data_IF_502363567408
#
_entry.id   IF_502363567408
#
_cell.length_a   1.000
_cell.length_b   1.000
_cell.length_c   1.000
_cell.angle_alpha   90.00
_cell.angle_beta   90.00
_cell.angle_gamma   90.00
#
_symmetry.space_group_name_H-M   'P 1'
#
loop_
_entity.id
_entity.type
_entity.pdbx_description
1 polymer ?
#
# COMPACT_ATOMS: atom_id res chain seq x y z
N UNK A 1 0.55 4.74 18.90
CA UNK A 1 -0.66 4.43 18.33
C UNK A 1 -0.27 3.10 16.84
N UNK A 2 -1.97 2.64 17.03
CA UNK A 2 -2.16 1.96 15.83
C UNK A 2 -1.56 2.82 14.44
N UNK A 3 -1.41 2.21 13.67
CA UNK A 3 -1.77 2.62 12.26
C UNK A 3 -3.40 1.72 12.24
N UNK A 4 -4.12 2.54 10.91
CA UNK A 4 -4.83 1.54 10.06
C UNK A 4 -4.82 0.18 9.69
N UNK A 5 -6.13 -0.15 9.95
CA UNK A 5 -5.94 -1.57 9.31
C UNK A 5 -5.53 -1.65 7.46
N UNK A 6 -5.00 -2.89 7.58
CA UNK A 6 -4.73 -3.59 6.33
C UNK A 6 -5.91 -3.19 5.02
N UNK A 7 -6.24 -3.48 3.87
CA UNK A 7 -6.56 -4.11 3.19
C UNK A 7 -6.75 -5.48 3.37
N UNK A 8 -8.18 -6.41 3.24
CA UNK A 8 -8.34 -7.50 3.92
C UNK A 8 -7.60 -8.56 2.21
N UNK A 9 -6.76 -9.78 2.95
CA UNK A 9 -5.67 -10.25 2.10
C UNK A 9 -6.21 -12.07 2.89
N UNK A 10 -6.30 -12.39 1.99
CA UNK A 10 -6.88 -14.11 2.05
C UNK A 10 -7.60 -13.86 3.65
N UNK A 11 -8.60 -13.25 3.87
CA UNK A 11 -9.87 -13.02 4.99
C UNK A 11 -8.92 -12.21 5.96
N UNK A 12 -7.80 -12.28 5.84
CA UNK A 12 -6.87 -11.79 7.20
C UNK A 12 -6.39 -9.61 6.64
N UNK A 13 -6.54 -8.99 7.82
CA UNK A 13 -6.68 -7.50 8.01
C UNK A 13 -5.18 -7.82 9.07
N UNK A 14 -4.39 -6.93 8.21
CA UNK A 14 -3.17 -6.54 9.41
C UNK A 14 -2.77 -5.27 10.08
N UNK A 15 -2.76 -4.96 11.68
CA UNK A 15 -2.21 -3.48 11.78
C UNK A 15 -0.86 -3.44 12.35
N UNK A 16 0.10 -2.39 12.18
CA UNK A 16 0.98 -2.00 13.23
C UNK A 16 0.92 -0.72 13.69
N UNK A 17 1.64 -0.37 15.03
CA UNK A 17 2.00 0.18 16.12
C UNK A 17 2.96 1.07 16.06
N UNK A 18 3.89 2.24 15.81
CA UNK A 18 4.99 2.06 16.31
C UNK A 18 5.56 2.75 17.40
N UNK A 19 6.62 2.13 18.27
CA UNK A 19 7.28 2.23 19.39
C UNK A 19 8.10 3.62 19.16
N UNK A 20 7.81 4.44 20.60
CA UNK A 20 8.49 5.56 20.77
C UNK A 20 9.87 4.75 20.96
N UNK A 21 10.79 5.23 20.34
CA UNK A 21 12.21 4.88 19.58
C UNK A 21 13.17 5.70 20.71
N UNK A 22 12.40 6.96 21.54
CA UNK A 22 13.65 7.58 22.50
C UNK A 22 14.00 6.74 23.44
N UNK A 23 15.29 6.40 23.15
CA UNK A 23 16.50 5.45 24.02
C UNK A 23 16.58 3.83 23.55
N UNK A 24 16.27 3.62 22.75
CA UNK A 24 16.33 2.28 21.86
C UNK A 24 15.73 1.45 22.56
N UNK A 25 14.53 1.58 23.82
CA UNK A 25 13.52 0.92 23.87
C UNK A 25 12.39 -0.04 22.90
N UNK A 26 12.34 -1.39 23.06
CA UNK A 26 10.80 -1.69 21.97
C UNK A 26 9.60 -1.74 22.96
N UNK A 27 8.65 -1.47 22.16
CA UNK A 27 7.28 -1.53 22.76
C UNK A 27 6.53 -2.14 23.45
N UNK A 28 6.36 -1.91 24.88
CA UNK A 28 5.78 -2.96 25.67
C UNK A 28 5.04 -3.69 24.75
N UNK A 29 4.81 -4.99 24.59
CA UNK A 29 4.23 -5.71 24.52
C UNK A 29 4.03 -5.99 22.87
N UNK A 30 3.26 -6.46 22.25
CA UNK A 30 3.23 -6.58 20.79
C UNK A 30 2.81 -5.51 20.34
N UNK A 31 3.38 -5.57 18.93
CA UNK A 31 3.39 -4.56 17.83
C UNK A 31 2.25 -4.43 16.48
N UNK A 32 2.14 -5.68 15.95
CA UNK A 32 1.46 -6.06 15.01
C UNK A 32 0.49 -7.05 15.23
N UNK A 33 -0.95 -6.82 14.70
CA UNK A 33 -1.59 -7.77 15.33
C UNK A 33 -2.60 -8.34 13.60
N UNK A 34 -3.59 -8.86 13.68
CA UNK A 34 -4.09 -9.94 12.78
C UNK A 34 -5.19 -9.93 13.07
N UNK A 35 -6.04 -9.89 12.38
CA UNK A 35 -7.70 -10.18 12.65
C UNK A 35 -8.46 -10.39 10.69
N UNK A 36 -9.68 -11.27 11.49
CA UNK A 36 -10.17 -12.05 10.47
C UNK A 36 -11.26 -10.69 9.48
N UNK A 37 -11.18 -10.87 8.65
CA UNK A 37 -12.10 -9.98 8.01
C UNK A 37 -13.41 -10.57 7.77
N UNK A 38 -14.29 -10.64 8.52
CA UNK A 38 -15.99 -11.02 8.59
C UNK A 38 -16.67 -10.26 7.82
N UNK A 39 -16.67 -10.86 6.37
CA UNK A 39 -17.25 -10.08 5.64
C UNK A 39 -18.57 -10.07 5.83
N UNK A 40 -19.44 -10.89 6.61
CA UNK A 40 -20.91 -11.07 7.36
C UNK A 40 -20.90 -9.82 8.12
N UNK A 41 -20.21 -8.80 8.31
CA UNK A 41 -20.85 -7.67 8.98
C UNK A 41 -20.83 -6.84 8.11
N UNK A 42 -20.22 -6.43 6.75
CA UNK A 42 -20.58 -5.62 6.10
C UNK A 42 -21.55 -6.01 5.01
N UNK A 43 -22.46 -5.94 5.07
CA UNK A 43 -23.92 -5.83 5.01
C UNK A 43 -24.28 -4.16 5.11
N UNK A 44 -24.01 -3.32 3.82
CA UNK A 44 -24.95 -2.19 4.59
C UNK A 44 -26.26 -2.30 4.56
N UNK A 45 -26.70 -2.13 4.91
CA UNK A 45 -28.22 -1.92 4.92
C UNK A 45 -28.49 -0.78 3.54
N UNK A 46 -29.19 -0.97 2.47
CA UNK A 46 -29.89 -0.53 1.18
C UNK A 46 -30.19 0.43 1.74
N UNK A 47 -29.64 1.67 1.01
CA UNK A 47 -29.79 3.27 0.48
C UNK A 47 -29.30 3.49 -0.72
N UNK A 48 -30.00 3.07 -1.66
CA UNK A 48 -29.80 3.60 -3.16
C UNK A 48 -28.92 5.06 -3.40
N UNK A 49 -27.95 4.37 -3.82
CA UNK A 49 -27.49 5.11 -4.90
C UNK A 49 -26.78 4.78 -6.26
N UNK A 50 -27.78 4.61 -7.38
CA UNK A 50 -27.29 3.51 -8.52
C UNK A 50 -25.93 4.87 -9.26
N UNK A 51 -24.79 4.59 -8.94
CA UNK A 51 -24.32 5.03 -10.42
C UNK A 51 -23.10 3.50 -10.22
N UNK A 52 -23.07 2.98 -11.30
CA UNK A 52 -22.24 2.56 -11.24
C UNK A 52 -20.46 2.71 -11.66
N UNK A 53 -19.81 2.42 -10.65
CA UNK A 53 -18.14 2.52 -10.88
C UNK A 53 -17.83 1.75 -11.37
N UNK A 54 -18.51 2.08 -12.62
CA UNK A 54 -17.81 0.46 -13.93
C UNK A 54 -15.53 0.93 -13.15
N UNK A 55 -15.44 -0.52 -12.81
CA UNK A 55 -14.26 -1.15 -13.04
C UNK A 55 -13.96 -0.29 -14.29
N UNK A 56 -13.46 0.49 -14.22
CA UNK A 56 -12.41 0.96 -15.13
C UNK A 56 -10.98 0.74 -14.95
N UNK A 57 -11.03 -1.00 -15.95
CA UNK A 57 -10.25 -1.23 -16.37
C UNK A 57 -9.32 0.35 -16.87
N UNK A 58 -8.00 0.44 -16.72
CA UNK A 58 -7.74 1.73 -17.22
C UNK A 58 -7.34 1.49 -19.02
N UNK A 59 -7.56 2.21 -19.83
CA UNK A 59 -7.43 2.08 -21.15
C UNK A 59 -5.95 1.71 -21.52
N UNK A 60 -5.32 0.60 -21.50
CA UNK A 60 -3.84 0.35 -22.63
C UNK A 60 -4.65 1.04 -24.16
N UNK A 61 -4.14 2.78 -23.73
CA UNK A 61 -4.32 3.60 -25.04
C UNK A 61 -3.54 4.82 -24.36
N UNK A 62 -2.27 5.43 -24.63
CA UNK A 62 -2.21 7.03 -24.48
C UNK A 62 -0.75 7.14 -23.30
N UNK A 63 0.28 6.21 -23.89
CA UNK A 63 1.70 6.70 -23.41
C UNK A 63 1.16 8.57 -23.25
N UNK A 64 0.59 9.07 -21.71
CA UNK A 64 1.08 10.56 -21.44
C UNK A 64 1.46 9.93 -19.85
N UNK A 65 3.32 10.38 -20.18
CA UNK A 65 4.02 10.86 -19.10
C UNK A 65 3.48 11.48 -17.89
N UNK A 66 2.12 10.90 -17.10
CA UNK A 66 1.72 11.76 -15.76
C UNK A 66 2.84 11.08 -14.94
N UNK A 67 3.82 12.33 -14.64
CA UNK A 67 4.94 12.39 -13.75
C UNK A 67 4.21 12.01 -12.80
N UNK A 68 3.69 10.87 -11.94
CA UNK A 68 3.13 10.96 -10.63
C UNK A 68 4.12 11.79 -9.61
N UNK A 69 3.44 12.99 -9.11
CA UNK A 69 4.62 13.50 -8.10
C UNK A 69 4.45 13.00 -6.82
N UNK A 70 4.02 11.79 -6.32
CA UNK A 70 4.43 10.81 -5.31
C UNK A 70 5.38 9.80 -5.78
N UNK A 71 6.51 9.66 -6.83
CA UNK A 71 7.52 8.61 -7.36
C UNK A 71 8.51 9.09 -6.60
N UNK A 72 8.89 10.01 -5.83
CA UNK A 72 9.75 10.43 -5.27
C UNK A 72 9.21 9.19 -3.59
N UNK A 73 8.58 9.47 -2.82
CA UNK A 73 7.76 9.17 -1.66
C UNK A 73 7.73 7.66 -1.98
N UNK A 74 7.32 6.62 -2.84
CA UNK A 74 6.56 5.69 -3.03
C UNK A 74 8.19 5.53 -3.43
N UNK A 75 9.17 5.64 -3.71
CA UNK A 75 10.40 4.86 -3.93
C UNK A 75 11.32 5.26 -2.66
N UNK A 76 11.36 6.01 -1.61
CA UNK A 76 11.28 5.92 -0.69
C UNK A 76 11.01 5.02 0.41
N UNK A 77 9.52 5.07 0.11
CA UNK A 77 8.76 3.78 0.83
C UNK A 77 9.26 2.02 0.88
N UNK A 78 9.21 2.50 -0.26
CA UNK A 78 9.93 0.88 -0.91
C UNK A 78 11.23 0.38 -0.44
N UNK A 79 12.13 1.00 -0.46
CA UNK A 79 13.38 1.52 -0.23
C UNK A 79 13.35 0.96 1.74
N UNK A 80 12.39 1.34 2.51
CA UNK A 80 12.57 1.29 3.96
C UNK A 80 11.53 0.06 3.61
N UNK A 81 10.98 -0.62 3.16
CA UNK A 81 9.99 -2.04 2.88
C UNK A 81 10.90 -3.02 2.55
N UNK A 82 12.03 -2.34 2.09
CA UNK A 82 12.80 -3.92 1.28
C UNK A 82 14.29 -3.34 1.00
N UNK A 83 15.27 -4.36 2.27
CA UNK A 83 16.60 -3.77 1.93
C UNK A 83 17.32 -4.06 0.73
N UNK A 84 16.65 -4.81 -0.23
CA UNK A 84 17.54 -5.35 -1.58
C UNK A 84 16.84 -4.16 -2.15
N UNK A 85 16.08 -3.60 -2.11
CA UNK A 85 15.45 -2.75 -3.61
C UNK A 85 16.47 -2.34 -4.21
N UNK A 86 17.05 -2.88 -5.16
CA UNK A 86 17.76 -2.21 -6.49
C UNK A 86 16.68 -2.12 -7.81
N UNK A 87 16.01 -0.88 -8.12
CA UNK A 87 15.74 -0.56 -9.05
C UNK A 87 16.76 -1.00 -10.64
N UNK A 88 16.06 -1.58 -10.97
CA UNK A 88 16.46 -2.22 -12.26
C UNK A 88 15.86 -1.69 -13.59
N UNK A 89 17.20 -0.81 -13.52
CA UNK A 89 16.98 0.45 -14.83
C UNK A 89 17.11 -0.31 -16.37
N UNK A 90 16.13 -0.54 -16.91
CA UNK A 90 16.08 -1.38 -18.24
C UNK A 90 17.68 -0.62 -18.91
N UNK A 91 18.23 -1.39 -19.72
CA UNK A 91 19.44 -1.72 -19.95
C UNK A 91 19.66 -0.63 -21.60
N UNK A 92 18.46 0.14 -21.94
CA UNK A 92 18.02 0.95 -23.30
C UNK A 92 19.05 2.23 -23.33
N UNK A 93 19.72 2.76 -22.02
CA UNK A 93 20.45 3.92 -22.42
C UNK A 93 22.06 4.03 -21.85
N UNK A 94 22.63 2.65 -22.14
CA UNK A 94 24.09 2.99 -22.06
C UNK A 94 24.60 2.05 -23.44
N UNK A 95 24.21 2.86 -24.50
CA UNK A 95 24.78 3.08 -25.90
C UNK A 95 24.76 3.64 -26.98
N UNK A 96 25.59 4.68 -26.53
CA UNK A 96 26.17 5.96 -27.48
C UNK A 96 26.63 7.20 -27.15
N UNK A 97 28.15 6.83 -26.28
CA UNK A 97 29.50 7.57 -26.59
C UNK A 97 29.75 7.74 -27.92
#
# INVERSE_FOLDING_TARGET
MWSPWSFCSNNVMVRVRACSTVRGFKCVGHNKEFQSCDSSLLRPPSASDSRPVARQKPPLDGDVDVVDPYSEDRRLAMRQLYQDYEVEVPEAEQSTL
#
